data_IF_329854740673
#
_entry.id   IF_329854740673
#
_cell.length_a   1.000
_cell.length_b   1.000
_cell.length_c   1.000
_cell.angle_alpha   90.00
_cell.angle_beta   90.00
_cell.angle_gamma   90.00
#
_symmetry.space_group_name_H-M   'P 1'
#
loop_
_entity.id
_entity.type
_entity.pdbx_description
1 polymer ?
#
# COMPACT_ATOMS: atom_id res chain seq x y z
N UNK A 1 12.11 1.59 -6.40
CA UNK A 1 11.62 2.06 -5.49
C UNK A 1 10.92 1.53 -4.89
N UNK A 2 10.97 0.99 -3.32
CA UNK A 2 10.68 0.11 -2.37
C UNK A 2 9.70 1.01 -1.24
N UNK A 3 8.72 0.10 -0.91
CA UNK A 3 7.89 0.60 -0.31
C UNK A 3 7.31 -0.44 1.22
N UNK A 4 7.41 -0.07 2.28
CA UNK A 4 7.57 -0.86 3.65
C UNK A 4 6.00 -1.21 4.12
N UNK A 5 5.36 -1.23 3.25
CA UNK A 5 4.00 -1.59 3.44
C UNK A 5 3.45 -2.69 3.90
N UNK A 6 4.59 -4.16 3.65
CA UNK A 6 4.31 -4.97 4.44
C UNK A 6 4.57 -5.08 6.11
N UNK A 7 5.68 -4.77 6.45
CA UNK A 7 5.97 -4.30 8.03
C UNK A 7 5.36 -3.23 8.20
N UNK A 8 4.77 -2.31 7.47
CA UNK A 8 4.02 -1.18 8.19
C UNK A 8 2.25 -2.10 8.73
N UNK A 9 2.17 -3.07 7.90
CA UNK A 9 0.82 -3.85 7.83
C UNK A 9 1.25 -4.81 9.35
N UNK A 10 1.96 -5.88 9.51
CA UNK A 10 2.84 -6.38 10.33
C UNK A 10 2.35 -5.44 11.67
N UNK A 11 2.93 -4.67 11.77
CA UNK A 11 2.96 -3.43 12.98
C UNK A 11 1.56 -3.02 13.22
N UNK A 12 0.68 -2.52 12.54
CA UNK A 12 -0.69 -2.75 12.60
C UNK A 12 -1.31 -4.35 13.18
N UNK A 13 -0.53 -4.84 13.15
CA UNK A 13 -1.47 -6.40 12.99
C UNK A 13 -3.08 -6.51 11.75
N UNK A 14 -2.26 -6.29 10.88
CA UNK A 14 -3.64 -5.83 9.58
C UNK A 14 -2.59 -7.14 8.43
N UNK A 15 -3.76 -7.81 7.75
CA UNK A 15 -3.34 -8.31 6.91
C UNK A 15 -3.67 -7.42 5.33
N UNK A 16 -2.71 -8.19 4.79
CA UNK A 16 -2.77 -7.67 3.13
C UNK A 16 -4.00 -7.41 2.52
N UNK A 17 -4.70 -8.74 3.04
CA UNK A 17 -6.10 -8.54 2.47
C UNK A 17 -7.30 -7.47 2.74
N UNK A 18 -6.79 -7.28 3.63
CA UNK A 18 -7.38 -5.87 4.26
C UNK A 18 -7.18 -4.87 3.98
N UNK A 19 -5.70 -4.22 3.28
CA UNK A 19 -5.54 -3.53 2.66
C UNK A 19 -5.80 -3.50 1.07
N UNK A 20 -6.12 -4.67 0.32
CA UNK A 20 -6.37 -4.79 -0.27
C UNK A 20 -8.03 -3.71 -0.88
N UNK A 21 -8.66 -4.48 0.42
CA UNK A 21 -10.26 -4.36 0.75
C UNK A 21 -10.09 -2.60 0.94
N UNK A 22 -9.50 -1.92 1.17
CA UNK A 22 -9.70 -0.67 1.73
C UNK A 22 -9.51 0.10 0.46
N UNK A 23 -8.16 0.00 0.11
CA UNK A 23 -7.78 0.12 -1.45
C UNK A 23 -8.86 0.72 -2.43
N UNK A 24 -9.63 -0.63 -2.54
CA UNK A 24 -10.40 -1.31 -3.63
C UNK A 24 -11.72 -0.23 -3.54
N UNK A 25 -12.32 0.06 -2.38
CA UNK A 25 -13.09 0.84 -1.40
C UNK A 25 -12.61 2.17 -2.14
N UNK A 26 -11.52 2.62 -2.26
CA UNK A 26 -11.38 4.13 -2.78
C UNK A 26 -11.25 4.58 -3.97
N UNK A 27 -10.44 3.20 -4.50
CA UNK A 27 -10.61 3.23 -5.87
C UNK A 27 -10.27 1.85 -6.53
N UNK A 28 -10.77 1.52 -7.21
CA UNK A 28 -10.85 -0.44 -7.88
C UNK A 28 -9.56 -0.18 -8.75
N UNK A 29 -9.18 -1.55 -8.00
CA UNK A 29 -7.27 -2.48 -8.53
C UNK A 29 -7.79 -3.24 -8.87
N UNK A 30 -7.03 -4.28 -9.72
CA UNK A 30 -7.13 -5.58 -9.53
C UNK A 30 -5.95 -6.13 -8.26
N UNK A 31 -6.31 -7.04 -7.95
CA UNK A 31 -5.16 -8.24 -7.13
C UNK A 31 -4.19 -7.45 -7.26
N UNK A 32 -4.00 -8.19 -8.74
CA UNK A 32 -2.69 -9.09 -9.48
C UNK A 32 -1.32 -6.50 -9.68
N UNK A 33 -2.29 -6.27 -9.82
CA UNK A 33 -1.84 -4.83 -9.63
C UNK A 33 -1.26 -4.67 -7.92
N UNK A 34 -2.24 -4.61 -7.51
CA UNK A 34 -1.91 -4.38 -5.73
C UNK A 34 -1.15 -5.31 -5.32
N UNK A 35 -0.90 -6.70 -5.65
CA UNK A 35 0.08 -7.32 -4.85
C UNK A 35 1.37 -7.17 -5.34
N UNK A 36 1.42 -6.79 -7.12
CA UNK A 36 3.15 -6.18 -7.47
C UNK A 36 3.43 -5.21 -7.03
N UNK A 37 2.21 -4.14 -6.67
CA UNK A 37 2.48 -2.65 -5.59
C UNK A 37 3.25 -2.92 -4.41
N UNK A 38 2.53 -3.82 -3.56
CA UNK A 38 2.97 -4.10 -2.36
C UNK A 38 3.89 -5.25 -1.83
N UNK A 39 4.53 -5.58 -3.02
CA UNK A 39 5.37 -6.83 -3.19
C UNK A 39 6.94 -6.00 -4.16
N UNK A 40 6.89 -4.38 -4.20
CA UNK A 40 8.41 -3.83 -4.91
C UNK A 40 8.30 -4.32 -5.94
N UNK A 41 7.23 -4.97 -6.82
CA UNK A 41 7.87 -5.34 -8.63
C UNK A 41 7.43 -4.60 -9.80
N UNK A 42 6.84 -3.03 -9.25
CA UNK A 42 6.37 -1.89 -9.81
C UNK A 42 7.66 -1.08 -9.94
N UNK A 43 8.22 -0.24 -10.42
CA UNK A 43 9.40 0.53 -11.01
C UNK A 43 9.04 1.93 -10.44
N UNK A 44 7.33 2.19 -10.35
CA UNK A 44 7.32 3.63 -9.98
C UNK A 44 5.21 3.52 -9.46
N UNK A 45 5.18 4.80 -8.65
CA UNK A 45 3.95 4.44 -7.57
C UNK A 45 3.46 5.86 -8.28
N UNK A 46 1.86 5.94 -8.30
CA UNK A 46 1.45 7.03 -8.63
C UNK A 46 1.48 7.69 -7.64
N UNK A 47 1.22 9.13 -7.59
CA UNK A 47 1.31 10.14 -6.47
C UNK A 47 0.18 9.73 -5.48
N UNK A 48 -1.14 10.26 -6.52
CA UNK A 48 -3.09 9.77 -5.43
C UNK A 48 -3.06 8.19 -4.66
N UNK A 49 -1.94 7.10 -5.55
CA UNK A 49 -2.07 5.71 -4.41
C UNK A 49 -0.95 6.17 -3.08
N UNK A 50 -0.21 6.43 -3.48
CA UNK A 50 0.61 6.51 -2.73
C UNK A 50 0.10 7.61 -1.26
N UNK A 51 -0.66 8.29 -1.68
CA UNK A 51 -1.32 8.89 -0.56
C UNK A 51 -2.66 8.09 -0.09
N UNK A 52 -3.45 7.74 -0.63
CA UNK A 52 -4.15 6.45 -0.45
C UNK A 52 -3.69 5.56 0.28
N UNK A 53 -2.41 4.92 0.41
CA UNK A 53 -2.14 4.10 1.44
C UNK A 53 -1.52 5.11 2.20
N UNK A 54 -1.27 6.06 2.62
CA UNK A 54 -0.50 6.71 3.55
C UNK A 54 -1.89 7.22 4.68
N UNK A 55 -3.32 7.38 4.11
CA UNK A 55 -4.48 7.69 4.79
C UNK A 55 -5.07 6.41 5.52
N UNK A 56 -4.94 5.33 4.65
CA UNK A 56 -5.59 4.12 5.15
C UNK A 56 -4.82 3.50 6.60
N UNK A 57 -3.09 3.52 6.25
CA UNK A 57 -2.16 2.98 6.87
C UNK A 57 -2.11 3.91 8.10
N UNK A 58 -2.18 5.18 8.15
CA UNK A 58 -2.13 6.52 9.52
C UNK A 58 -0.56 6.65 9.29
N UNK A 59 0.08 6.29 8.21
CA UNK A 59 1.51 6.81 8.09
C UNK A 59 1.70 8.09 7.23
N UNK A 60 3.17 8.44 7.62
CA UNK A 60 3.49 9.21 6.26
C UNK A 60 4.20 8.91 4.92
N UNK A 61 4.53 9.76 3.90
CA UNK A 61 5.25 9.02 2.50
C UNK A 61 6.79 8.43 3.18
N UNK A 62 7.31 9.21 4.16
CA UNK A 62 8.75 8.71 4.41
C UNK A 62 8.93 7.25 5.58
N UNK A 63 7.48 6.89 5.96
CA UNK A 63 7.10 5.62 6.63
C UNK A 63 7.22 4.52 5.53
N UNK A 64 6.73 4.54 3.95
CA UNK A 64 5.91 4.16 3.48
C UNK A 64 7.47 4.09 2.37
N UNK A 65 8.26 5.16 2.03
CA UNK A 65 9.76 4.91 1.32
C UNK A 65 10.69 4.86 1.83
N UNK A 66 10.75 3.92 2.81
CA UNK A 66 12.04 3.44 3.58
C UNK A 66 13.03 2.19 2.74
#
# INVERSE_FOLDING_TARGET
MQLNVINILKEQNKSKYWLFNELNNIKPISYANFNALVCNKTKSIKYQTLENLCNILNCTPNDLLQ
#
